data_IF_561933467473
#
_entry.id   IF_561933467473
#
_cell.length_a   1.000
_cell.length_b   1.000
_cell.length_c   1.000
_cell.angle_alpha   90.00
_cell.angle_beta   90.00
_cell.angle_gamma   90.00
#
_symmetry.space_group_name_H-M   'P 1'
#
loop_
_entity.id
_entity.type
_entity.pdbx_description
1 polymer ?
#
# COMPACT_ATOMS: atom_id res chain seq x y z
N UNK A 1 18.15 23.83 -3.83
CA UNK A 1 18.74 22.73 -4.30
C UNK A 1 18.44 21.76 -5.38
N UNK A 2 19.71 21.30 -6.84
CA UNK A 2 19.05 21.13 -7.85
C UNK A 2 19.21 19.40 -7.69
N UNK A 3 17.37 18.96 -7.71
CA UNK A 3 17.22 17.18 -7.53
C UNK A 3 18.16 17.00 -8.68
N UNK A 4 19.62 15.97 -8.71
CA UNK A 4 19.66 15.44 -9.72
C UNK A 4 18.79 13.94 -9.94
N UNK A 5 18.76 13.53 -11.34
CA UNK A 5 17.80 12.27 -11.55
C UNK A 5 17.95 10.74 -10.53
N UNK A 6 19.34 10.90 -10.00
CA UNK A 6 19.92 9.23 -8.97
C UNK A 6 19.35 10.22 -7.42
N UNK A 7 19.24 11.43 -7.04
CA UNK A 7 19.20 11.78 -6.07
C UNK A 7 17.19 11.87 -5.60
N UNK A 8 16.90 12.13 -6.44
CA UNK A 8 15.33 11.60 -6.90
C UNK A 8 14.91 9.83 -6.61
N UNK A 9 15.18 9.17 -7.07
CA UNK A 9 15.00 7.59 -7.43
C UNK A 9 15.88 7.43 -5.57
N UNK A 10 16.37 7.80 -4.89
CA UNK A 10 17.40 7.69 -3.55
C UNK A 10 16.09 8.38 -2.61
N UNK A 11 15.10 9.47 -2.73
CA UNK A 11 14.87 10.06 -1.96
C UNK A 11 13.27 9.44 -2.29
N UNK A 12 13.07 8.87 -3.24
CA UNK A 12 11.97 7.93 -3.55
C UNK A 12 11.71 6.17 -2.61
N UNK A 13 13.06 6.01 -2.38
CA UNK A 13 13.30 4.70 -2.36
C UNK A 13 13.35 4.98 -0.23
N UNK A 14 14.25 5.57 -0.07
CA UNK A 14 14.13 6.44 1.83
C UNK A 14 12.31 6.51 1.87
N UNK A 15 11.70 7.32 1.19
CA UNK A 15 10.30 7.57 1.51
C UNK A 15 9.61 6.69 1.65
N UNK A 16 9.75 5.38 0.42
CA UNK A 16 9.15 4.29 0.52
C UNK A 16 8.93 2.95 1.49
N UNK A 17 10.51 3.30 2.26
CA UNK A 17 10.59 2.15 3.00
C UNK A 17 10.10 2.73 4.11
N UNK A 18 10.14 3.67 4.68
CA UNK A 18 9.91 5.18 5.62
C UNK A 18 8.34 4.46 5.73
N UNK A 19 7.49 4.46 4.57
CA UNK A 19 5.99 3.76 4.55
C UNK A 19 5.83 2.22 4.75
N UNK A 20 6.62 1.14 4.46
CA UNK A 20 6.72 -0.09 4.56
C UNK A 20 5.99 -0.38 5.98
N UNK A 21 6.89 0.08 6.81
CA UNK A 21 6.99 -0.27 8.45
C UNK A 21 5.49 0.08 8.95
N UNK A 22 4.97 1.43 9.03
CA UNK A 22 3.74 1.77 8.98
C UNK A 22 2.51 0.60 8.87
N UNK A 23 2.63 0.78 7.12
CA UNK A 23 1.62 -0.29 6.25
C UNK A 23 1.71 -1.80 6.67
N UNK A 24 2.98 -2.09 7.08
CA UNK A 24 3.25 -3.55 7.79
C UNK A 24 2.46 -3.85 8.99
N UNK A 25 2.57 -2.73 10.02
CA UNK A 25 1.59 -2.79 10.94
C UNK A 25 0.10 -2.70 10.99
N UNK A 26 0.07 -1.76 10.11
CA UNK A 26 -1.62 -1.89 9.94
C UNK A 26 -1.70 -3.48 9.47
N UNK A 27 -1.77 -3.75 8.56
CA UNK A 27 -2.03 -4.60 7.70
C UNK A 27 -2.40 -6.14 8.47
N UNK A 28 -0.94 -6.41 9.51
CA UNK A 28 -0.65 -7.45 10.39
C UNK A 28 -2.13 -7.14 11.28
N UNK A 29 -1.82 -5.99 12.28
CA UNK A 29 -3.38 -5.76 13.18
C UNK A 29 -4.58 -6.29 12.71
N UNK A 30 -4.63 -5.58 11.34
CA UNK A 30 -5.96 -5.86 11.15
C UNK A 30 -6.41 -7.40 10.57
N UNK A 31 -5.51 -8.02 9.95
CA UNK A 31 -5.32 -9.54 9.77
C UNK A 31 -5.74 -10.04 11.04
N UNK A 32 -4.79 -9.95 12.00
CA UNK A 32 -4.68 -10.76 13.11
C UNK A 32 -6.06 -10.84 14.08
N UNK A 33 -6.88 -9.30 13.98
CA UNK A 33 -8.20 -9.36 14.50
C UNK A 33 -9.26 -9.96 13.80
N UNK A 34 -9.13 -10.19 12.16
CA UNK A 34 -10.01 -10.81 11.61
C UNK A 34 -9.54 -12.14 11.44
N UNK A 35 -9.01 -12.83 11.75
CA UNK A 35 -8.54 -14.20 11.93
C UNK A 35 -9.22 -15.03 12.54
N UNK A 36 -9.52 -14.71 14.12
CA UNK A 36 -10.22 -15.41 14.42
C UNK A 36 -12.23 -15.41 14.41
N UNK A 37 -12.51 -14.05 13.51
CA UNK A 37 -13.78 -14.09 12.69
C UNK A 37 -14.40 -14.48 11.57
N UNK A 38 -12.91 -14.87 11.01
CA UNK A 38 -12.79 -15.70 9.30
C UNK A 38 -13.38 -17.28 9.56
N UNK A 39 -12.15 -17.61 10.79
CA UNK A 39 -12.58 -19.43 11.49
C UNK A 39 -13.51 -19.60 12.62
N UNK A 40 -14.12 -18.67 13.07
CA UNK A 40 -15.26 -18.61 14.28
C UNK A 40 -16.02 -19.58 13.89
N UNK A 41 -16.31 -21.15 14.30
CA UNK A 41 -17.78 -21.98 13.67
C UNK A 41 -18.50 -21.40 14.71
N UNK A 42 -20.16 -20.92 14.74
CA UNK A 42 -21.12 -21.07 15.55
C UNK A 42 -22.25 -20.64 14.51
N UNK A 43 -23.37 -20.18 15.27
CA UNK A 43 -24.21 -19.54 14.87
C UNK A 43 -23.97 -17.70 14.20
N UNK A 44 -24.43 -17.21 13.04
CA UNK A 44 -23.86 -16.23 12.97
C UNK A 44 -22.74 -15.98 12.17
N UNK A 45 -21.81 -17.18 12.37
CA UNK A 45 -20.09 -17.42 11.55
C UNK A 45 -20.24 -17.08 10.46
N UNK A 46 -21.17 -17.22 9.42
CA UNK A 46 -21.10 -18.12 7.96
C UNK A 46 -21.41 -16.48 8.02
N UNK A 47 -22.67 -15.28 8.46
CA UNK A 47 -22.50 -13.61 7.90
C UNK A 47 -20.94 -13.26 7.80
N UNK A 48 -20.40 -13.11 8.81
CA UNK A 48 -19.13 -12.87 9.35
C UNK A 48 -18.43 -13.00 8.86
N UNK A 49 -18.16 -14.11 8.53
CA UNK A 49 -17.05 -14.85 7.71
C UNK A 49 -16.92 -14.16 6.25
N UNK A 50 -18.15 -14.09 5.60
CA UNK A 50 -18.59 -13.87 4.74
C UNK A 50 -18.19 -11.85 4.27
N UNK A 51 -18.31 -11.13 5.71
CA UNK A 51 -18.10 -9.60 5.57
C UNK A 51 -16.60 -9.51 5.67
N UNK A 52 -16.18 -10.41 6.77
CA UNK A 52 -13.98 -10.47 6.94
C UNK A 52 -13.23 -11.04 5.61
N UNK A 53 -13.81 -11.96 4.89
CA UNK A 53 -13.26 -12.66 3.95
C UNK A 53 -12.68 -10.63 2.82
N UNK A 54 -13.37 -10.37 2.52
CA UNK A 54 -13.52 -9.37 1.50
C UNK A 54 -12.11 -7.70 2.30
N UNK A 55 -12.30 -7.98 3.47
CA UNK A 55 -11.64 -7.25 4.23
C UNK A 55 -10.42 -7.96 4.08
N UNK A 56 -10.19 -8.87 4.19
CA UNK A 56 -9.22 -9.55 4.93
C UNK A 56 -8.04 -9.68 3.24
N UNK A 57 -8.79 -9.92 2.34
CA UNK A 57 -8.19 -9.86 0.74
C UNK A 57 -7.78 -8.59 0.48
N UNK A 58 -8.47 -7.33 0.32
CA UNK A 58 -8.65 -5.97 0.68
C UNK A 58 -7.28 -5.11 0.96
N UNK A 59 -6.83 -6.02 1.93
CA UNK A 59 -6.02 -5.14 3.15
C UNK A 59 -4.72 -6.11 2.78
N UNK A 60 -4.78 -7.08 1.54
CA UNK A 60 -3.35 -7.66 1.11
C UNK A 60 -3.41 -7.08 -0.11
N UNK A 61 -4.29 -6.56 -0.69
CA UNK A 61 -4.03 -6.22 -2.21
C UNK A 61 -3.57 -4.93 -2.02
N UNK A 62 -4.54 -4.00 -1.44
CA UNK A 62 -4.64 -2.61 -1.39
C UNK A 62 -2.91 -1.96 -0.93
N UNK A 63 -2.37 -2.17 0.14
CA UNK A 63 -1.64 -1.67 0.61
C UNK A 63 -0.11 -1.98 -0.42
N UNK A 64 0.29 -3.30 -1.22
CA UNK A 64 1.17 -3.59 -2.26
C UNK A 64 0.80 -3.09 -3.37
N UNK A 65 -0.76 -2.66 -4.03
CA UNK A 65 -1.20 -1.55 -5.09
C UNK A 65 -1.06 -0.38 -4.70
N UNK A 66 -0.94 -0.14 -3.61
CA UNK A 66 -0.50 1.50 -3.26
C UNK A 66 1.20 1.67 -2.91
N UNK A 67 2.13 0.25 -2.78
CA UNK A 67 3.44 0.82 -2.08
C UNK A 67 3.70 0.87 -3.68
N UNK A 68 3.36 0.30 -5.01
CA UNK A 68 4.00 0.42 -6.18
C UNK A 68 3.21 1.32 -6.75
N UNK A 69 1.67 1.52 -7.28
CA UNK A 69 1.19 2.73 -7.44
C UNK A 69 1.80 3.83 -7.70
N UNK A 70 1.96 4.47 -6.30
CA UNK A 70 1.72 5.83 -6.08
C UNK A 70 2.99 6.11 -6.30
N UNK A 71 4.37 5.23 -6.23
CA UNK A 71 6.08 5.80 -6.47
C UNK A 71 5.90 5.56 -8.05
N UNK A 72 5.28 4.71 -8.55
CA UNK A 72 5.49 4.80 -10.24
C UNK A 72 4.37 5.59 -11.08
N UNK A 73 3.42 5.90 -10.30
CA UNK A 73 2.60 7.22 -10.94
C UNK A 73 3.24 8.67 -10.50
N UNK A 74 3.92 9.01 -9.32
CA UNK A 74 4.78 9.96 -9.19
C UNK A 74 5.74 10.07 -9.68
N UNK A 75 6.62 8.97 -10.34
CA UNK A 75 7.43 8.78 -11.52
C UNK A 75 7.23 9.45 -12.24
N UNK A 76 5.95 8.89 -12.81
CA UNK A 76 5.97 9.11 -14.42
C UNK A 76 5.01 10.59 -14.24
N UNK A 77 4.28 11.26 -13.24
CA UNK A 77 4.02 12.66 -13.52
C UNK A 77 5.14 13.63 -13.66
N UNK A 78 6.11 13.38 -12.65
CA UNK A 78 7.36 14.31 -12.65
C UNK A 78 8.38 14.10 -13.96
N UNK A 79 8.32 13.14 -14.41
CA UNK A 79 9.25 12.86 -16.04
C UNK A 79 8.61 13.69 -16.97
N UNK A 80 6.84 13.18 -17.27
CA UNK A 80 6.04 14.26 -17.85
C UNK A 80 6.38 15.82 -17.37
N UNK A 81 6.15 16.59 -16.05
CA UNK A 81 6.52 18.21 -16.15
C UNK A 81 7.57 18.53 -16.19
N UNK A 82 8.83 17.41 -16.16
CA UNK A 82 10.14 18.01 -16.47
C UNK A 82 10.37 17.74 -18.08
N UNK A 83 9.83 17.17 -18.73
CA UNK A 83 9.70 16.98 -20.47
C UNK A 83 8.83 18.25 -20.44
N UNK A 84 8.54 18.76 -20.51
CA UNK A 84 7.52 20.25 -20.85
C UNK A 84 8.22 21.22 -20.52
N UNK A 85 8.95 21.05 -19.52
CA UNK A 85 9.86 22.92 -19.65
C UNK A 85 11.25 23.02 -20.45
N UNK A 86 11.64 22.07 -21.33
CA UNK A 86 12.59 22.21 -22.18
C UNK A 86 12.23 21.89 -23.38
N UNK A 87 10.88 22.46 -23.50
CA UNK A 87 10.04 23.15 -25.40
C UNK A 87 9.94 23.96 -25.29
#
# INVERSE_FOLDING_TARGET
ETFTPEGLDEALYHGAVLRVRPKAMTVAVIIAGLLPILWGTGAGSEVMSRIAAPMIGGMITAPLLSLFIIPAAYKLIWLRRHKKSVS
#
